data_IF_868088248176
#
_entry.id   IF_868088248176
#
_cell.length_a   1.000
_cell.length_b   1.000
_cell.length_c   1.000
_cell.angle_alpha   90.00
_cell.angle_beta   90.00
_cell.angle_gamma   90.00
#
_symmetry.space_group_name_H-M   'P 1'
#
loop_
_entity.id
_entity.type
_entity.pdbx_description
1 polymer ?
#
# COMPACT_ATOMS: atom_id res chain seq x y z
N UNK A 1 -9.16 14.21 -32.40
CA UNK A 1 -8.29 14.79 -31.34
C UNK A 1 -8.67 14.02 -30.00
N UNK A 2 -7.63 13.41 -28.99
CA UNK A 2 -7.51 12.79 -27.69
C UNK A 2 -8.58 14.26 -26.96
N UNK A 3 -9.34 13.78 -26.09
CA UNK A 3 -10.06 14.82 -25.65
C UNK A 3 -9.41 15.55 -24.29
N UNK A 4 -8.89 16.59 -23.70
CA UNK A 4 -8.22 17.13 -22.67
C UNK A 4 -8.09 15.83 -21.75
N UNK A 5 -9.10 15.59 -21.08
CA UNK A 5 -9.20 14.78 -19.93
C UNK A 5 -8.97 13.38 -20.18
N UNK A 6 -8.57 12.98 -21.50
CA UNK A 6 -7.82 11.35 -22.03
C UNK A 6 -6.15 11.88 -21.27
N UNK A 7 -6.16 12.96 -22.40
CA UNK A 7 -4.67 13.42 -21.96
C UNK A 7 -4.31 13.86 -20.47
N UNK A 8 -4.97 14.21 -19.62
CA UNK A 8 -4.63 14.18 -18.52
C UNK A 8 -4.36 13.24 -17.60
N UNK A 9 -5.35 11.94 -17.92
CA UNK A 9 -5.47 10.64 -16.83
C UNK A 9 -4.60 9.88 -17.60
N UNK A 10 -3.88 9.90 -18.96
CA UNK A 10 -2.66 9.32 -19.54
C UNK A 10 -1.34 10.35 -18.38
N UNK A 11 -1.32 11.27 -18.43
CA UNK A 11 -0.11 11.79 -17.68
C UNK A 11 0.04 11.59 -16.54
N UNK A 12 -1.24 11.36 -15.59
CA UNK A 12 -1.35 11.09 -14.06
C UNK A 12 -0.54 9.87 -14.05
N UNK A 13 -1.26 9.23 -14.91
CA UNK A 13 -0.84 7.46 -14.75
C UNK A 13 0.82 7.49 -15.10
N UNK A 14 1.16 8.29 -16.12
CA UNK A 14 2.77 8.12 -16.61
C UNK A 14 3.91 8.95 -15.92
N UNK A 15 3.13 9.88 -15.19
CA UNK A 15 4.35 11.12 -14.90
C UNK A 15 5.37 10.53 -14.64
N UNK A 16 5.40 9.52 -13.89
CA UNK A 16 6.92 8.94 -13.25
C UNK A 16 7.52 8.46 -14.13
N UNK A 17 7.18 7.93 -15.17
CA UNK A 17 7.85 7.47 -16.26
C UNK A 17 7.93 8.87 -17.23
N UNK A 18 7.88 10.30 -17.03
CA UNK A 18 8.10 11.35 -17.81
C UNK A 18 8.96 11.87 -17.25
N UNK A 19 9.15 11.63 -15.78
CA UNK A 19 9.89 12.53 -14.95
C UNK A 19 11.82 12.10 -15.03
N UNK A 20 11.72 10.79 -15.23
CA UNK A 20 13.13 9.98 -15.66
C UNK A 20 12.98 8.96 -16.44
N UNK A 21 14.41 9.01 -17.52
CA UNK A 21 14.15 8.03 -18.87
C UNK A 21 14.63 6.75 -18.38
N UNK A 22 14.66 5.54 -19.36
CA UNK A 22 15.28 4.54 -18.89
C UNK A 22 16.51 4.09 -17.98
N UNK A 23 17.30 4.94 -18.15
CA UNK A 23 18.43 4.86 -17.68
C UNK A 23 18.58 5.62 -16.58
N UNK A 24 17.15 6.43 -16.14
CA UNK A 24 17.41 6.93 -15.06
C UNK A 24 17.47 8.23 -14.30
N UNK A 25 18.32 9.18 -15.90
CA UNK A 25 18.33 10.43 -15.80
C UNK A 25 17.10 11.79 -15.88
N UNK A 26 17.14 12.58 -15.52
CA UNK A 26 15.96 13.74 -15.42
C UNK A 26 15.89 13.85 -17.00
N UNK A 27 14.81 13.85 -17.27
CA UNK A 27 14.20 14.77 -18.37
C UNK A 27 13.97 16.39 -18.14
N UNK A 28 14.81 17.34 -18.01
CA UNK A 28 14.23 18.37 -18.75
C UNK A 28 12.86 19.35 -19.47
N UNK A 29 12.65 18.71 -20.43
CA UNK A 29 12.01 19.07 -21.30
C UNK A 29 10.83 18.34 -21.41
N UNK A 30 9.50 18.84 -21.34
CA UNK A 30 8.35 17.93 -21.82
C UNK A 30 7.92 17.27 -22.32
N UNK A 31 7.60 15.96 -22.28
CA UNK A 31 7.62 14.50 -22.91
C UNK A 31 6.37 15.25 -24.09
N UNK A 32 6.88 15.42 -25.64
CA UNK A 32 6.56 15.36 -26.40
C UNK A 32 4.77 15.14 -26.70
N UNK A 33 4.90 14.38 -26.26
CA UNK A 33 3.49 13.62 -26.28
C UNK A 33 2.47 14.75 -25.15
N UNK A 34 2.97 15.73 -24.38
CA UNK A 34 2.44 16.37 -23.52
C UNK A 34 2.63 17.98 -24.29
N UNK A 35 3.19 18.27 -25.06
CA UNK A 35 4.00 19.56 -25.53
C UNK A 35 2.75 20.91 -26.23
N UNK A 36 1.62 20.00 -26.23
CA UNK A 36 1.14 21.26 -26.83
C UNK A 36 -0.09 21.03 -25.93
N UNK A 37 0.14 20.77 -24.51
CA UNK A 37 -1.13 21.06 -22.97
C UNK A 37 -0.02 21.80 -21.83
N UNK A 38 1.12 21.28 -21.76
CA UNK A 38 2.12 21.62 -20.74
C UNK A 38 3.24 22.50 -21.51
N UNK A 39 3.63 24.04 -21.36
CA UNK A 39 4.49 24.74 -21.16
C UNK A 39 5.83 24.59 -20.94
N UNK A 40 6.98 24.73 -21.21
CA UNK A 40 8.44 24.25 -20.69
C UNK A 40 8.65 24.72 -19.77
N UNK A 41 7.79 26.47 -18.71
CA UNK A 41 7.74 26.76 -17.65
C UNK A 41 7.47 26.06 -16.40
N UNK A 42 6.04 25.74 -16.70
CA UNK A 42 5.03 24.98 -15.91
C UNK A 42 5.84 23.21 -15.98
N UNK A 43 6.38 22.88 -17.10
CA UNK A 43 7.09 21.52 -16.49
C UNK A 43 8.53 21.67 -15.91
N UNK A 44 9.15 22.66 -15.99
CA UNK A 44 10.17 22.69 -15.06
C UNK A 44 10.18 23.39 -13.81
N UNK A 45 8.88 24.04 -13.35
CA UNK A 45 8.64 24.23 -12.15
C UNK A 45 7.91 22.73 -11.48
N UNK A 46 6.88 22.60 -12.31
CA UNK A 46 6.58 20.80 -11.52
C UNK A 46 7.64 20.05 -11.18
N UNK A 47 8.64 20.04 -12.11
CA UNK A 47 10.18 19.04 -11.92
C UNK A 47 11.18 19.07 -10.94
N UNK A 48 11.16 20.56 -10.72
CA UNK A 48 11.91 21.12 -9.58
C UNK A 48 10.99 20.63 -8.11
N UNK A 49 9.90 21.06 -8.25
CA UNK A 49 8.69 20.23 -7.03
C UNK A 49 9.02 19.19 -6.70
N UNK A 50 8.98 18.31 -7.41
CA UNK A 50 8.98 16.78 -7.92
C UNK A 50 10.62 15.85 -7.18
N UNK A 51 11.85 16.89 -8.13
CA UNK A 51 13.00 16.37 -7.71
C UNK A 51 13.82 16.90 -6.97
N UNK A 52 13.11 18.16 -6.69
CA UNK A 52 14.51 19.35 -5.58
C UNK A 52 13.73 19.50 -4.21
N UNK A 53 12.41 19.48 -4.29
CA UNK A 53 11.77 19.59 -2.78
C UNK A 53 12.02 18.53 -1.92
N UNK A 54 12.91 18.85 -0.91
CA UNK A 54 13.70 18.33 0.02
C UNK A 54 12.57 17.57 0.91
N UNK A 55 11.35 18.37 1.39
CA UNK A 55 10.01 18.20 2.10
C UNK A 55 9.69 16.96 1.48
N UNK A 56 9.25 16.59 0.15
CA UNK A 56 8.46 15.25 -0.64
C UNK A 56 9.76 14.42 -0.45
N UNK A 57 10.78 15.03 -1.06
CA UNK A 57 12.12 13.70 -1.38
C UNK A 57 12.02 13.06 0.53
N UNK A 58 12.19 13.32 1.52
CA UNK A 58 11.85 13.28 2.62
C UNK A 58 10.61 12.20 2.78
N UNK A 59 9.45 12.44 2.60
CA UNK A 59 8.57 11.78 2.69
C UNK A 59 8.29 10.39 1.81
N UNK A 60 8.64 10.50 0.29
CA UNK A 60 9.01 9.32 -0.49
C UNK A 60 9.84 8.29 0.04
N UNK A 61 11.09 8.85 0.53
CA UNK A 61 12.06 7.85 1.09
C UNK A 61 11.48 7.18 2.18
N UNK A 62 10.93 8.28 3.57
CA UNK A 62 10.37 7.68 4.46
C UNK A 62 9.06 6.35 3.92
N UNK A 63 8.42 6.62 3.18
CA UNK A 63 7.27 5.98 2.84
C UNK A 63 7.54 4.62 2.06
N UNK A 64 8.84 4.82 1.03
CA UNK A 64 9.82 3.67 0.69
C UNK A 64 9.97 2.75 1.81
N UNK A 65 10.88 3.06 3.08
CA UNK A 65 11.29 2.67 4.09
C UNK A 65 10.01 1.80 4.56
N UNK A 66 9.01 2.45 5.02
CA UNK A 66 7.62 1.73 5.61
C UNK A 66 6.68 0.80 4.88
N UNK A 67 8.00 0.85 3.50
CA UNK A 67 6.97 -0.18 2.59
C UNK A 67 7.64 -1.21 1.64
N UNK A 68 8.69 -1.34 1.86
CA UNK A 68 9.80 -2.42 2.14
C UNK A 68 9.85 -3.17 3.46
N UNK A 69 9.69 -2.36 4.73
CA UNK A 69 9.54 -3.50 5.58
C UNK A 69 8.61 -3.50 6.49
N UNK A 70 7.41 -3.44 6.15
CA UNK A 70 5.82 -3.57 7.10
C UNK A 70 6.21 -4.01 8.33
N UNK A 71 5.73 -3.85 9.31
CA UNK A 71 5.76 -3.96 10.89
C UNK A 71 5.22 -4.60 11.00
N UNK A 72 3.63 -5.30 10.36
CA UNK A 72 2.87 -6.38 10.78
C UNK A 72 2.73 -6.58 9.00
N UNK A 73 3.97 -7.71 8.32
CA UNK A 73 3.61 -8.32 7.08
C UNK A 73 2.69 -9.36 6.91
N UNK A 74 1.57 -8.94 5.93
CA UNK A 74 0.41 -9.42 5.27
C UNK A 74 1.06 -10.76 4.55
N UNK A 75 0.31 -11.88 5.51
CA UNK A 75 0.31 -13.21 4.50
C UNK A 75 -0.41 -13.92 3.94
N UNK A 76 -1.77 -13.43 3.69
CA UNK A 76 -2.33 -14.06 2.95
C UNK A 76 -2.71 -14.04 1.95
N UNK A 77 -0.99 -12.95 0.95
CA UNK A 77 -1.01 -12.78 -0.78
C UNK A 77 -2.07 -12.19 -1.07
N UNK A 78 -2.84 -12.25 -2.23
CA UNK A 78 -4.12 -11.92 -3.10
C UNK A 78 -5.16 -11.92 -2.70
N UNK A 79 -5.64 -13.04 -1.23
CA UNK A 79 -6.96 -13.24 -0.92
C UNK A 79 -7.58 -11.96 -0.13
N UNK A 80 -6.76 -11.11 0.09
CA UNK A 80 -7.59 -9.92 0.95
C UNK A 80 -8.31 -10.58 2.09
N UNK A 81 -8.87 -9.67 3.38
CA UNK A 81 -9.14 -10.19 4.43
C UNK A 81 -10.64 -10.65 4.17
N UNK A 82 -11.67 -10.69 2.90
CA UNK A 82 -12.42 -11.71 2.41
C UNK A 82 -12.45 -12.94 2.34
N UNK A 83 -11.24 -13.13 1.37
CA UNK A 83 -11.00 -14.50 1.12
C UNK A 83 -10.41 -15.23 2.37
N UNK A 84 -9.34 -14.60 3.59
CA UNK A 84 -9.35 -14.85 5.05
C UNK A 84 -10.41 -15.06 5.81
N UNK A 85 -11.61 -14.13 5.70
CA UNK A 85 -12.52 -14.95 6.09
C UNK A 85 -13.14 -16.19 5.76
N UNK A 86 -13.58 -16.33 3.96
CA UNK A 86 -14.39 -17.29 3.66
C UNK A 86 -13.48 -18.80 4.08
N UNK A 87 -11.69 -18.61 4.02
CA UNK A 87 -11.19 -19.57 4.40
C UNK A 87 -11.30 -20.27 5.79
N UNK A 88 -11.02 -18.90 7.05
CA UNK A 88 -11.73 -19.40 8.27
C UNK A 88 -13.10 -20.41 8.17
N UNK A 89 -14.28 -19.21 7.61
CA UNK A 89 -15.65 -20.46 7.86
C UNK A 89 -15.75 -21.69 7.07
N UNK A 90 -14.53 -21.85 6.18
CA UNK A 90 -14.14 -23.80 5.00
C UNK A 90 -14.06 -24.52 6.41
N UNK A 91 -13.11 -23.98 7.52
CA UNK A 91 -12.07 -24.33 8.54
C UNK A 91 -13.17 -24.89 9.60
N UNK A 92 -14.02 -24.02 9.70
CA UNK A 92 -14.96 -24.37 10.59
C UNK A 92 -16.07 -25.02 10.78
N UNK A 93 -16.96 -25.64 11.13
CA UNK A 93 -18.41 -25.95 10.86
C UNK A 93 -19.25 -25.36 11.24
N UNK A 94 -18.93 -23.82 11.42
CA UNK A 94 -19.93 -22.73 11.84
C UNK A 94 -20.69 -22.76 10.32
N UNK A 95 -21.78 -22.29 10.26
CA UNK A 95 -22.82 -21.70 8.53
C UNK A 95 -22.04 -20.25 8.44
N UNK A 96 -22.03 -20.17 6.99
CA UNK A 96 -21.49 -19.38 6.53
C UNK A 96 -21.85 -18.32 6.75
N UNK A 97 -22.22 -17.84 7.50
CA UNK A 97 -23.26 -16.32 7.80
C UNK A 97 -23.05 -15.62 9.37
N UNK A 98 -22.15 -16.83 9.83
CA UNK A 98 -21.43 -15.73 10.99
C UNK A 98 -20.58 -15.04 10.83
N UNK A 99 -20.30 -14.34 11.40
CA UNK A 99 -19.08 -12.95 11.73
C UNK A 99 -18.08 -13.37 11.87
N UNK A 100 -17.30 -13.37 11.86
CA UNK A 100 -15.64 -13.67 12.16
C UNK A 100 -15.12 -12.22 12.89
N UNK A 101 -14.62 -12.53 14.09
CA UNK A 101 -13.88 -11.96 14.90
C UNK A 101 -12.87 -11.19 14.22
N UNK A 102 -12.98 -9.34 14.18
CA UNK A 102 -11.84 -8.94 13.45
C UNK A 102 -10.44 -8.68 13.57
N UNK A 103 -9.79 -9.07 15.28
CA UNK A 103 -9.12 -9.63 15.50
C UNK A 103 -8.68 -10.82 15.53
N UNK A 104 -9.38 -12.16 15.22
CA UNK A 104 -9.17 -13.58 14.38
C UNK A 104 -9.00 -13.55 13.14
N UNK A 105 -9.75 -12.49 12.27
CA UNK A 105 -9.38 -12.09 11.03
C UNK A 105 -7.64 -11.43 10.93
N UNK A 106 -7.47 -10.46 11.71
CA UNK A 106 -5.78 -9.98 11.43
C UNK A 106 -5.20 -10.51 11.86
N UNK A 107 -5.19 -11.42 13.32
CA UNK A 107 -4.20 -12.91 13.10
C UNK A 107 -3.73 -13.75 12.29
N UNK A 108 -5.27 -14.54 11.27
CA UNK A 108 -4.93 -15.44 10.62
C UNK A 108 -4.45 -14.73 9.24
N UNK A 109 -4.70 -13.54 9.11
CA UNK A 109 -3.86 -12.87 7.87
C UNK A 109 -2.41 -12.78 7.47
N UNK A 110 -2.00 -13.38 9.16
CA UNK A 110 -0.76 -12.70 9.22
C UNK A 110 0.37 -14.12 9.63
N UNK A 111 -0.76 -15.27 9.74
CA UNK A 111 0.38 -16.16 9.93
C UNK A 111 1.08 -16.63 8.55
N UNK A 112 2.19 -17.54 8.93
CA UNK A 112 2.64 -17.99 7.83
C UNK A 112 1.95 -19.80 6.98
N UNK A 113 2.65 -20.35 6.63
CA UNK A 113 2.06 -21.31 5.82
C UNK A 113 1.75 -22.36 6.62
N UNK A 114 2.59 -22.52 7.92
CA UNK A 114 2.29 -23.72 9.04
C UNK A 114 1.51 -23.28 9.66
N UNK A 115 0.54 -21.99 9.39
CA UNK A 115 -0.24 -21.84 10.28
C UNK A 115 0.43 -20.73 12.34
N UNK A 116 2.08 -20.61 11.91
CA UNK A 116 2.51 -19.94 12.97
C UNK A 116 2.20 -17.90 13.00
N UNK A 117 2.34 -17.05 13.57
CA UNK A 117 2.98 -16.00 13.54
C UNK A 117 4.29 -16.51 14.20
N UNK A 118 5.21 -16.01 12.85
CA UNK A 118 6.63 -15.69 12.70
C UNK A 118 7.24 -14.25 13.44
N UNK A 119 6.38 -13.51 13.15
CA UNK A 119 6.71 -11.89 13.42
C UNK A 119 6.57 -11.57 14.62
N UNK A 120 7.31 -11.42 15.50
CA UNK A 120 7.71 -10.96 17.34
C UNK A 120 6.36 -9.51 17.45
N UNK A 121 6.46 -8.32 16.81
CA UNK A 121 5.95 -7.46 16.98
C UNK A 121 4.19 -8.06 16.61
N UNK A 122 3.96 -8.56 15.65
CA UNK A 122 2.53 -9.04 15.05
C UNK A 122 2.54 -9.83 16.49
N UNK A 123 2.81 -10.60 17.43
CA UNK A 123 2.61 -11.63 18.15
C UNK A 123 2.20 -10.85 18.99
N UNK A 124 3.58 -9.52 20.11
CA UNK A 124 3.51 -8.39 20.82
C UNK A 124 1.83 -8.09 20.45
N UNK A 125 1.51 -7.56 19.32
CA UNK A 125 0.12 -7.38 18.79
C UNK A 125 -0.93 -7.79 19.23
N UNK A 126 -1.18 -9.43 18.84
CA UNK A 126 -1.95 -10.59 19.37
C UNK A 126 -2.19 -10.53 20.60
N UNK A 127 -1.12 -10.62 21.32
CA UNK A 127 -0.78 -10.79 22.87
C UNK A 127 -1.73 -9.99 23.74
N UNK A 128 -1.53 -8.55 22.95
CA UNK A 128 -2.41 -7.43 23.91
C UNK A 128 -3.71 -7.45 23.63
N UNK A 129 -3.90 -7.77 22.98
CA UNK A 129 -5.39 -8.33 22.38
C UNK A 129 -6.17 -9.17 23.21
N UNK A 130 -5.15 -10.08 23.14
CA UNK A 130 -5.78 -11.60 24.21
C UNK A 130 -5.77 -11.07 25.84
N UNK A 131 -4.42 -10.42 26.31
CA UNK A 131 -4.61 -9.72 27.77
C UNK A 131 -5.13 -8.70 27.94
N UNK A 132 -5.94 -7.86 26.89
CA UNK A 132 -7.33 -6.97 27.43
C UNK A 132 -8.07 -7.66 27.13
N UNK A 133 -8.83 -8.61 26.36
CA UNK A 133 -10.05 -9.44 26.77
C UNK A 133 -10.03 -10.22 28.07
N UNK A 134 -8.94 -10.72 29.02
CA UNK A 134 -8.78 -11.18 29.73
C UNK A 134 -8.87 -9.90 31.21
N UNK A 135 -8.64 -9.19 30.88
CA UNK A 135 -8.59 -7.93 31.90
C UNK A 135 -10.20 -7.54 32.18
N UNK A 136 -11.01 -7.27 31.00
CA UNK A 136 -12.29 -7.37 30.79
C UNK A 136 -13.47 -8.12 31.28
N UNK A 137 -13.33 -8.94 31.29
CA UNK A 137 -13.55 -10.28 31.97
C UNK A 137 -13.32 -11.30 33.10
N UNK A 138 -13.13 -10.51 34.06
CA UNK A 138 -12.94 -10.99 35.64
C UNK A 138 -14.38 -11.96 35.94
N UNK A 139 -14.31 -13.04 36.45
CA UNK A 139 -15.40 -13.88 36.53
C UNK A 139 -16.34 -13.59 37.31
#
# INVERSE_FOLDING_TARGET
>A
MKSVGKALREFRTNCGKCLRDAEGNVNLKPPAKYANLIDEANWIEFFNYHTKDEKLLKISEQNCKRASSPIYPYRASLMGYRGVEEKILEQSETPSSAAVDLDVLWEDARKNKQGVVDNEKVQEAVNRVVCAFHFIKPC
#
